data_IF_602947622278
#
_entry.id   IF_602947622278
#
_cell.length_a   1.000
_cell.length_b   1.000
_cell.length_c   1.000
_cell.angle_alpha   90.00
_cell.angle_beta   90.00
_cell.angle_gamma   90.00
#
_symmetry.space_group_name_H-M   'P 1'
#
loop_
_entity.id
_entity.type
_entity.pdbx_description
1 polymer ?
#
# COMPACT_ATOMS: atom_id res chain seq x y z
N UNK A 1 7.20 -28.20 12.00
CA UNK A 1 6.21 -27.24 12.17
C UNK A 1 6.65 -26.35 14.05
N UNK A 2 7.44 -25.32 13.79
CA UNK A 2 8.25 -25.24 14.75
C UNK A 2 7.01 -24.45 16.52
N UNK A 3 7.53 -25.01 17.09
CA UNK A 3 6.64 -25.07 18.70
C UNK A 3 7.16 -24.12 19.37
N UNK A 4 6.58 -23.68 20.78
CA UNK A 4 7.17 -22.80 22.04
C UNK A 4 7.93 -23.61 22.82
N UNK A 5 7.93 -24.96 22.70
CA UNK A 5 9.18 -25.97 23.11
C UNK A 5 10.26 -25.45 22.29
N UNK A 6 10.32 -25.53 21.34
CA UNK A 6 11.47 -25.45 20.09
C UNK A 6 12.50 -23.76 20.50
N UNK A 7 11.13 -22.89 20.81
CA UNK A 7 11.46 -21.48 21.18
C UNK A 7 12.61 -21.45 22.67
N UNK A 8 11.80 -22.50 23.38
CA UNK A 8 12.26 -22.26 24.56
C UNK A 8 14.33 -22.74 25.01
N UNK A 9 14.19 -24.39 24.41
CA UNK A 9 15.14 -24.97 24.03
C UNK A 9 16.27 -23.94 23.54
N UNK A 10 15.71 -22.96 22.07
CA UNK A 10 16.88 -21.97 21.25
C UNK A 10 17.50 -21.20 22.18
N UNK A 11 16.43 -20.84 23.24
CA UNK A 11 16.85 -19.72 24.17
C UNK A 11 17.49 -19.54 25.45
N UNK A 12 17.46 -21.14 26.21
CA UNK A 12 17.91 -21.92 27.28
C UNK A 12 16.85 -21.10 28.41
N UNK A 13 15.56 -20.96 28.19
CA UNK A 13 14.47 -20.27 28.77
C UNK A 13 13.50 -22.03 28.69
N UNK A 14 12.86 -21.48 29.95
CA UNK A 14 11.17 -22.00 30.33
C UNK A 14 9.92 -22.13 29.22
N UNK A 15 9.27 -23.48 28.51
CA UNK A 15 8.14 -22.89 28.06
C UNK A 15 7.27 -22.08 28.62
N UNK A 16 6.86 -21.85 29.62
CA UNK A 16 6.17 -20.62 30.70
C UNK A 16 6.97 -19.47 30.16
N UNK A 17 7.83 -19.33 30.31
CA UNK A 17 8.87 -18.18 29.69
C UNK A 17 8.54 -17.31 28.29
N UNK A 18 8.22 -18.52 27.47
CA UNK A 18 7.93 -18.32 26.25
C UNK A 18 6.76 -17.70 25.74
N UNK A 19 5.43 -19.14 26.85
CA UNK A 19 3.86 -18.59 26.75
C UNK A 19 3.85 -16.97 26.99
N UNK A 20 4.26 -16.54 28.40
CA UNK A 20 4.30 -15.20 29.37
C UNK A 20 4.76 -14.51 27.72
N UNK A 21 6.02 -14.11 27.41
CA UNK A 21 6.78 -13.50 26.72
C UNK A 21 5.68 -13.52 25.21
N UNK A 22 4.79 -14.36 24.69
CA UNK A 22 4.09 -14.44 23.56
C UNK A 22 2.52 -13.91 23.83
N UNK A 23 2.69 -13.80 24.88
CA UNK A 23 1.11 -13.46 25.43
C UNK A 23 1.18 -11.97 26.46
N UNK A 24 2.49 -11.39 25.75
CA UNK A 24 2.34 -10.06 26.60
C UNK A 24 2.92 -9.37 28.22
N UNK A 25 2.85 -10.96 28.94
CA UNK A 25 2.70 -10.95 30.06
C UNK A 25 3.66 -9.78 31.05
N UNK A 26 3.18 -9.02 32.10
CA UNK A 26 3.79 -7.87 32.61
C UNK A 26 5.16 -8.46 33.42
N UNK A 27 4.93 -9.43 33.78
CA UNK A 27 6.28 -10.17 34.52
C UNK A 27 7.63 -10.53 33.47
N UNK A 28 7.50 -10.13 32.37
CA UNK A 28 8.63 -10.39 31.43
C UNK A 28 9.20 -9.23 30.93
N UNK A 29 10.61 -9.02 31.10
CA UNK A 29 11.06 -7.38 30.73
C UNK A 29 11.03 -7.51 29.27
N UNK A 30 10.94 -6.32 28.96
CA UNK A 30 10.64 -5.92 27.36
C UNK A 30 11.88 -6.41 26.40
N UNK A 31 13.03 -6.47 26.75
CA UNK A 31 14.19 -6.49 26.17
C UNK A 31 14.17 -8.52 25.96
N UNK A 32 13.67 -8.97 27.14
CA UNK A 32 13.43 -10.91 26.83
C UNK A 32 12.65 -10.89 26.41
N UNK A 33 11.11 -10.01 26.49
CA UNK A 33 10.02 -10.55 25.34
C UNK A 33 10.27 -10.12 23.70
N UNK A 34 11.29 -8.99 23.42
CA UNK A 34 11.55 -8.73 21.71
C UNK A 34 12.67 -9.79 21.64
N UNK A 35 13.48 -10.21 22.55
CA UNK A 35 14.02 -11.53 21.69
C UNK A 35 13.52 -12.69 21.37
N UNK A 36 12.28 -13.35 22.55
CA UNK A 36 11.19 -14.24 22.33
C UNK A 36 10.69 -13.86 20.78
N UNK A 37 10.04 -13.00 20.93
CA UNK A 37 9.42 -12.91 19.15
C UNK A 37 10.34 -12.82 18.29
N UNK A 38 11.12 -12.26 18.09
CA UNK A 38 12.24 -12.34 17.34
C UNK A 38 12.63 -13.45 16.41
N UNK A 39 13.24 -14.66 17.61
CA UNK A 39 13.42 -15.89 17.45
C UNK A 39 12.30 -16.91 16.89
N UNK A 40 11.14 -16.28 17.47
CA UNK A 40 10.04 -17.15 17.03
C UNK A 40 9.88 -17.28 15.86
N UNK A 41 9.62 -15.42 14.95
CA UNK A 41 9.68 -15.22 13.61
C UNK A 41 10.71 -16.13 13.06
N UNK A 42 12.03 -16.02 13.58
CA UNK A 42 13.10 -16.22 12.82
C UNK A 42 12.75 -18.22 12.26
N UNK A 43 12.52 -18.40 13.74
CA UNK A 43 12.01 -20.03 13.47
C UNK A 43 10.71 -20.40 12.59
N UNK A 44 10.07 -19.35 12.29
CA UNK A 44 8.84 -19.05 11.41
C UNK A 44 7.34 -19.88 12.32
N UNK A 45 7.68 -19.23 13.75
CA UNK A 45 6.39 -19.27 14.69
C UNK A 45 5.68 -17.97 14.33
N UNK A 46 5.02 -18.01 13.38
CA UNK A 46 3.75 -16.55 13.19
C UNK A 46 2.25 -16.68 13.64
N UNK A 47 1.92 -17.64 14.19
CA UNK A 47 1.04 -17.98 14.45
C UNK A 47 0.48 -18.30 15.98
N UNK A 48 0.12 -17.56 16.53
CA UNK A 48 -0.42 -17.69 17.88
C UNK A 48 -1.89 -18.99 18.05
N UNK A 49 -1.53 -19.72 18.88
CA UNK A 49 -2.76 -20.36 19.28
C UNK A 49 -3.81 -19.85 19.41
N UNK A 50 -5.27 -19.96 18.59
CA UNK A 50 -6.16 -19.59 19.25
C UNK A 50 -6.87 -19.57 20.45
N UNK A 51 -6.71 -18.65 21.59
CA UNK A 51 -7.39 -19.11 22.69
C UNK A 51 -9.06 -19.13 22.51
N UNK A 52 -9.08 -20.24 23.09
CA UNK A 52 -11.00 -20.56 23.18
C UNK A 52 -11.72 -18.72 23.58
N UNK A 53 -12.23 -18.55 22.91
CA UNK A 53 -13.10 -17.29 23.22
C UNK A 53 -12.84 -16.10 22.99
N UNK A 54 -11.68 -15.92 22.27
CA UNK A 54 -11.07 -14.86 21.84
C UNK A 54 -11.97 -14.61 19.88
N UNK A 55 -12.14 -13.41 19.82
CA UNK A 55 -12.61 -13.40 18.58
C UNK A 55 -11.12 -13.29 17.67
N UNK A 56 -10.70 -13.89 16.15
CA UNK A 56 -9.41 -13.73 15.47
C UNK A 56 -9.60 -12.00 15.09
N UNK A 57 -8.36 -11.57 15.44
CA UNK A 57 -7.64 -10.04 14.87
C UNK A 57 -7.40 -9.68 13.68
N UNK A 58 -7.74 -9.07 12.91
CA UNK A 58 -7.35 -8.56 11.60
C UNK A 58 -6.53 -6.93 11.51
N UNK A 59 -5.51 -6.56 10.97
CA UNK A 59 -5.70 -5.13 11.28
C UNK A 59 -5.81 -4.41 9.70
N UNK A 60 -5.97 -3.36 9.56
CA UNK A 60 -5.60 -2.37 8.52
C UNK A 60 -4.70 -1.73 8.78
N UNK A 61 -3.11 -1.87 7.74
CA UNK A 61 -2.26 -0.95 8.14
C UNK A 61 -2.15 -0.24 7.03
N UNK A 62 -2.09 1.42 7.75
CA UNK A 62 -2.32 2.57 6.77
C UNK A 62 -1.78 3.31 6.84
N UNK A 63 -0.78 3.48 5.54
CA UNK A 63 0.53 4.55 5.63
C UNK A 63 -0.02 6.14 6.45
N UNK A 64 0.27 6.47 7.14
CA UNK A 64 -0.39 7.76 7.74
C UNK A 64 0.18 8.96 7.16
N UNK A 65 0.93 8.66 6.23
CA UNK A 65 1.56 9.94 5.35
C UNK A 65 0.46 10.15 4.03
N UNK A 66 0.07 9.31 3.52
CA UNK A 66 -0.28 8.63 1.75
C UNK A 66 -1.58 8.44 2.05
N UNK A 67 -2.05 8.16 3.43
CA UNK A 67 -3.89 7.47 2.56
C UNK A 67 -4.75 8.59 3.80
N UNK A 68 -5.15 9.36 3.37
CA UNK A 68 -6.68 9.49 4.13
C UNK A 68 -8.04 8.81 3.98
N UNK A 69 -8.20 8.11 5.66
CA UNK A 69 -9.31 7.28 5.44
C UNK A 69 -10.55 7.40 6.52
N UNK A 70 -10.09 8.62 6.92
CA UNK A 70 -11.14 8.96 8.80
C UNK A 70 -12.28 9.44 8.17
N UNK A 71 -12.58 10.07 7.45
CA UNK A 71 -13.69 10.97 7.06
C UNK A 71 -14.65 10.17 6.00
N UNK A 72 -15.54 10.52 5.59
CA UNK A 72 -16.61 9.56 4.18
C UNK A 72 -15.88 10.32 2.88
N UNK A 73 -15.77 11.56 2.96
CA UNK A 73 -15.12 11.80 1.40
C UNK A 73 -13.87 11.53 1.30
N UNK A 74 -13.06 10.71 2.16
CA UNK A 74 -11.52 10.48 1.41
C UNK A 74 -11.67 9.04 0.97
N UNK A 75 -11.01 8.54 0.11
CA UNK A 75 -10.55 7.34 -0.81
C UNK A 75 -10.59 6.83 0.16
N UNK A 76 -9.93 6.56 1.21
CA UNK A 76 -9.25 5.66 2.05
C UNK A 76 -10.44 5.22 3.12
N UNK A 77 -11.14 5.98 3.13
CA UNK A 77 -12.82 5.38 3.69
C UNK A 77 -13.33 4.28 3.47
N UNK A 78 -13.90 4.78 2.36
CA UNK A 78 -14.50 3.47 1.30
C UNK A 78 -13.86 2.19 1.88
N UNK A 79 -12.52 1.80 1.01
CA UNK A 79 -11.85 0.99 1.15
C UNK A 79 -11.64 0.61 2.60
N UNK A 80 -11.56 1.29 3.80
CA UNK A 80 -11.27 0.71 5.39
C UNK A 80 -12.87 0.37 5.30
N UNK A 81 -14.14 0.96 5.37
CA UNK A 81 -15.71 0.49 5.44
C UNK A 81 -15.51 -0.80 4.87
N UNK A 82 -15.66 -0.95 3.46
CA UNK A 82 -15.57 -2.45 2.98
C UNK A 82 -15.02 -3.23 3.17
N UNK A 83 -13.94 -3.16 4.02
CA UNK A 83 -13.36 -4.28 4.11
C UNK A 83 -13.32 -4.75 5.93
N UNK A 84 -14.11 -4.13 6.76
CA UNK A 84 -14.61 -4.34 7.77
C UNK A 84 -15.79 -4.46 7.62
N UNK A 85 -16.82 -4.36 6.57
CA UNK A 85 -18.00 -4.78 6.40
C UNK A 85 -18.28 -6.48 6.31
N UNK A 86 -16.95 -6.86 5.06
CA UNK A 86 -16.35 -7.92 5.09
C UNK A 86 -16.00 -8.84 6.20
N UNK A 87 -15.10 -8.72 7.02
CA UNK A 87 -14.53 -9.24 8.26
C UNK A 87 -15.41 -9.47 9.51
N UNK A 88 -15.53 -8.39 9.77
CA UNK A 88 -16.50 -8.16 11.44
C UNK A 88 -17.68 -9.55 11.33
N UNK A 89 -18.49 -9.28 10.53
CA UNK A 89 -19.87 -10.62 9.99
C UNK A 89 -19.51 -11.88 10.24
N UNK A 90 -17.91 -12.16 9.53
CA UNK A 90 -17.19 -13.39 9.88
C UNK A 90 -17.37 -13.64 11.13
N UNK A 91 -16.86 -12.90 12.04
CA UNK A 91 -16.84 -12.56 13.37
C UNK A 91 -14.90 -12.50 14.13
N UNK A 92 -14.10 -11.38 12.83
CA UNK A 92 -13.27 -10.71 13.44
C UNK A 92 -13.47 -9.68 14.07
N UNK A 93 -12.26 -9.36 14.97
CA UNK A 93 -11.96 -8.18 15.03
C UNK A 93 -11.19 -7.09 14.39
N UNK A 94 -11.37 -6.34 13.43
CA UNK A 94 -10.44 -5.00 12.63
C UNK A 94 -10.22 -4.54 13.46
N UNK A 95 -8.65 -3.99 13.44
CA UNK A 95 -8.08 -3.01 14.33
C UNK A 95 -7.54 -1.75 12.72
N UNK A 96 -7.56 -0.81 12.94
CA UNK A 96 -7.20 0.15 12.00
C UNK A 96 -5.69 0.87 13.03
N UNK A 97 -4.08 0.71 12.42
CA UNK A 97 -3.25 0.76 12.70
C UNK A 97 -2.96 2.13 11.79
N UNK A 98 -2.66 3.29 11.79
CA UNK A 98 -1.38 4.08 11.06
C UNK A 98 -0.35 3.94 11.60
N UNK A 99 0.85 3.50 10.35
CA UNK A 99 1.93 3.62 10.86
C UNK A 99 2.91 4.38 9.50
N UNK A 100 3.90 4.69 10.20
CA UNK A 100 4.83 5.43 9.44
C UNK A 100 5.97 4.74 9.32
N UNK A 101 7.14 5.26 8.85
CA UNK A 101 8.75 4.74 8.14
C UNK A 101 9.19 4.40 9.60
N UNK A 102 9.23 5.07 10.75
CA UNK A 102 9.99 5.09 11.85
C UNK A 102 9.37 3.94 12.89
N UNK A 103 7.99 3.76 12.81
CA UNK A 103 7.63 2.91 13.38
C UNK A 103 7.90 1.02 12.85
N UNK A 104 7.93 1.23 11.59
CA UNK A 104 8.34 0.71 10.19
C UNK A 104 9.79 -0.43 10.44
N UNK A 105 10.66 0.60 10.40
CA UNK A 105 12.08 0.97 11.08
C UNK A 105 12.25 0.00 12.19
N UNK A 106 11.56 0.46 13.80
CA UNK A 106 11.72 -0.29 14.81
C UNK A 106 11.64 -1.45 14.90
N UNK A 107 10.70 -1.90 14.56
CA UNK A 107 9.52 -3.51 14.58
C UNK A 107 9.88 -3.90 13.36
N UNK A 108 10.36 -5.39 13.01
CA UNK A 108 9.85 -6.02 11.58
C UNK A 108 8.46 -6.45 11.55
N UNK A 109 7.99 -6.36 10.36
CA UNK A 109 6.76 -6.87 10.33
C UNK A 109 5.89 -7.87 11.03
N UNK A 110 6.60 -9.30 10.78
CA UNK A 110 5.80 -10.53 11.38
C UNK A 110 6.21 -10.16 12.91
N UNK A 111 7.35 -9.78 13.28
CA UNK A 111 6.86 -9.51 15.25
C UNK A 111 5.89 -8.35 15.47
N UNK A 112 5.62 -7.44 14.69
CA UNK A 112 4.70 -6.45 14.73
C UNK A 112 3.33 -7.38 14.98
N UNK A 113 3.34 -8.15 13.96
CA UNK A 113 1.81 -9.00 13.70
C UNK A 113 1.80 -10.21 14.75
N UNK A 114 2.77 -10.49 15.21
CA UNK A 114 2.56 -11.82 15.96
C UNK A 114 2.95 -11.15 17.73
N UNK A 115 3.56 -9.89 17.91
CA UNK A 115 2.87 -9.17 19.44
C UNK A 115 1.88 -8.77 19.07
N UNK A 116 1.16 -8.26 18.59
CA UNK A 116 -0.48 -7.95 18.65
C UNK A 116 -1.36 -8.60 18.11
N UNK A 117 -1.18 -10.28 18.21
CA UNK A 117 -1.71 -10.82 17.85
C UNK A 117 -2.43 -10.88 16.45
N UNK A 118 -2.24 -10.38 15.41
CA UNK A 118 -3.00 -10.45 14.30
C UNK A 118 -2.91 -11.57 13.85
N UNK A 119 -4.20 -12.03 12.93
CA UNK A 119 -3.79 -13.11 12.13
C UNK A 119 -3.65 -12.75 10.29
N UNK A 120 -3.51 -11.61 9.89
CA UNK A 120 -3.50 -10.97 9.00
C UNK A 120 -3.46 -9.50 9.01
N UNK A 121 -2.92 -9.31 7.51
CA UNK A 121 -2.66 -7.69 7.52
C UNK A 121 -3.66 -7.16 6.13
N UNK A 122 -4.29 -6.12 6.00
CA UNK A 122 -4.36 -5.42 4.79
C UNK A 122 -3.83 -4.22 4.79
N UNK A 123 -3.04 -3.44 3.84
CA UNK A 123 -2.05 -2.87 4.07
C UNK A 123 -2.54 -1.43 2.87
N UNK A 124 -2.55 -0.35 3.25
CA UNK A 124 -3.48 0.71 2.52
C UNK A 124 -2.22 1.66 2.54
N UNK A 125 -1.93 2.29 1.33
CA UNK A 125 -1.43 3.50 1.16
C UNK A 125 0.14 3.78 1.28
N UNK A 126 0.74 2.20 1.66
CA UNK A 126 2.31 2.00 1.26
C UNK A 126 3.05 2.66 0.17
N UNK A 127 4.36 3.07 0.37
CA UNK A 127 5.07 3.83 -0.67
C UNK A 127 6.13 2.41 -1.17
N UNK A 128 6.64 2.22 -2.20
CA UNK A 128 7.35 1.00 -2.40
C UNK A 128 9.23 1.05 -1.35
N UNK A 129 9.15 2.58 -0.96
CA UNK A 129 10.54 2.57 -0.39
C UNK A 129 10.00 2.34 1.07
N UNK A 130 8.69 2.13 1.60
CA UNK A 130 8.29 1.92 2.98
C UNK A 130 9.11 0.30 3.29
N UNK A 131 9.88 0.65 4.63
CA UNK A 131 10.79 -0.72 5.36
C UNK A 131 9.85 -1.80 5.14
N UNK A 132 8.61 -2.24 5.55
CA UNK A 132 7.90 -3.30 5.64
C UNK A 132 7.71 -3.80 3.76
N UNK A 133 7.55 -3.03 2.81
CA UNK A 133 7.52 -3.40 1.45
C UNK A 133 8.27 -4.30 1.04
N UNK A 134 9.77 -4.29 1.37
CA UNK A 134 10.46 -5.33 1.38
C UNK A 134 10.44 -6.84 2.26
N UNK A 135 10.07 -6.51 3.64
CA UNK A 135 9.49 -7.61 4.45
C UNK A 135 8.85 -8.40 3.81
N UNK A 136 7.56 -7.62 3.02
CA UNK A 136 6.46 -8.73 2.36
C UNK A 136 6.94 -9.73 1.54
N UNK A 137 8.14 -9.45 0.88
CA UNK A 137 8.42 -10.41 -0.18
C UNK A 137 9.00 -11.98 0.77
N UNK A 138 9.54 -11.69 1.96
CA UNK A 138 9.86 -12.87 2.64
C UNK A 138 8.61 -13.21 3.73
N UNK A 139 7.78 -12.26 4.27
CA UNK A 139 6.92 -12.60 5.20
C UNK A 139 6.09 -14.04 5.56
N UNK A 140 5.96 -14.50 6.58
CA UNK A 140 5.06 -15.74 6.92
C UNK A 140 3.27 -15.29 7.05
N UNK A 141 3.22 -13.77 7.53
CA UNK A 141 1.85 -13.83 7.95
C UNK A 141 1.53 -13.13 6.96
N UNK A 142 0.00 -13.23 6.31
CA UNK A 142 -0.98 -13.37 5.37
C UNK A 142 -0.79 -11.83 5.43
N UNK A 143 -0.45 -10.96 4.27
CA UNK A 143 -0.75 -9.54 3.88
C UNK A 143 -1.52 -9.52 2.73
N UNK A 144 -2.75 -8.74 2.21
CA UNK A 144 -2.89 -8.46 0.83
C UNK A 144 -2.73 -6.77 0.77
N UNK A 145 -2.18 -6.63 -0.16
CA UNK A 145 -1.98 -5.19 -0.52
C UNK A 145 -2.40 -4.31 -1.25
N UNK A 146 -2.77 -3.47 -1.18
CA UNK A 146 -4.07 -2.97 -1.57
C UNK A 146 -3.39 -1.87 -3.04
N UNK A 147 -3.57 -1.45 -4.24
CA UNK A 147 -2.99 -1.47 -5.51
C UNK A 147 -1.27 -1.13 -5.21
N UNK A 148 -0.70 -2.14 -4.34
CA UNK A 148 0.43 -2.18 -4.28
C UNK A 148 1.12 -3.70 -4.35
N UNK A 149 2.72 -3.98 -4.72
CA UNK A 149 2.70 -5.76 -5.19
C UNK A 149 4.09 -6.05 -4.87
N UNK A 150 4.50 -7.34 -4.59
CA UNK A 150 5.14 -7.64 -4.09
C UNK A 150 5.53 -9.25 -5.15
N UNK A 151 6.75 -9.17 -5.14
CA UNK A 151 6.99 -10.59 -5.99
C UNK A 151 6.98 -11.74 -5.25
N UNK A 152 6.68 -13.24 -5.77
CA UNK A 152 6.78 -14.43 -5.30
C UNK A 152 6.25 -14.66 -4.08
N UNK A 153 5.35 -13.75 -3.16
CA UNK A 153 5.24 -14.19 -1.75
C UNK A 153 3.64 -15.12 -1.48
N UNK A 154 4.24 -16.30 -1.59
CA UNK A 154 2.58 -16.62 -0.75
C UNK A 154 1.86 -16.25 0.15
N UNK A 155 2.48 -15.89 1.06
CA UNK A 155 1.36 -14.72 2.11
C UNK A 155 0.81 -13.66 2.12
N UNK A 156 1.21 -13.59 0.47
CA UNK A 156 1.24 -12.33 -0.26
C UNK A 156 0.02 -12.00 -1.20
N UNK A 157 -0.81 -11.65 -1.06
CA UNK A 157 -2.01 -11.23 -1.77
C UNK A 157 -1.91 -10.07 -2.63
N UNK A 158 -2.45 -9.66 -3.74
CA UNK A 158 -2.68 -7.89 -3.95
C UNK A 158 -4.02 -7.93 -4.91
N UNK A 159 -4.35 -6.59 -4.61
CA UNK A 159 -5.80 -6.78 -5.15
C UNK A 159 -5.76 -4.91 -5.32
N UNK A 160 -6.12 -4.64 -6.36
CA UNK A 160 -6.04 -3.26 -6.99
C UNK A 160 -6.82 -3.12 -8.28
N UNK A 161 -7.39 -2.23 -9.32
CA UNK A 161 -7.46 -1.70 -10.45
C UNK A 161 -7.13 -2.29 -11.34
N UNK A 162 -7.54 -2.83 -12.79
CA UNK A 162 -6.59 -2.99 -13.91
C UNK A 162 -6.47 -1.75 -14.78
N UNK A 163 -5.64 -1.07 -14.52
CA UNK A 163 -4.92 -0.15 -14.74
C UNK A 163 -4.10 -0.21 -16.18
N UNK A 164 -4.15 -1.20 -16.79
CA UNK A 164 -3.73 -1.18 -18.12
C UNK A 164 -5.51 -0.85 -19.24
N UNK A 165 -6.35 -1.95 -18.80
CA UNK A 165 -7.37 -1.94 -19.11
C UNK A 165 -8.39 0.03 -19.08
N UNK A 166 -8.03 0.53 -17.86
CA UNK A 166 -8.42 2.03 -17.60
C UNK A 166 -7.78 3.32 -18.29
N UNK A 167 -6.28 2.76 -18.80
CA UNK A 167 -5.40 4.00 -19.21
C UNK A 167 -5.95 3.47 -20.99
N UNK A 168 -5.81 2.20 -21.04
CA UNK A 168 -6.54 2.00 -22.72
C UNK A 168 -8.14 2.61 -23.30
N UNK A 169 -8.71 2.39 -22.40
CA UNK A 169 -10.29 2.73 -22.52
C UNK A 169 -9.96 4.44 -22.86
N UNK A 170 -8.89 5.44 -21.13
CA UNK A 170 -8.99 6.64 -21.35
C UNK A 170 -8.24 7.37 -22.52
N UNK A 171 -7.19 6.33 -23.34
CA UNK A 171 -6.71 7.05 -24.45
C UNK A 171 -7.65 6.66 -25.93
N UNK A 172 -7.88 5.40 -25.55
CA UNK A 172 -9.24 5.30 -26.76
C UNK A 172 -10.08 6.32 -26.93
N UNK A 173 -10.86 6.54 -26.09
CA UNK A 173 -11.68 7.54 -26.02
C UNK A 173 -11.19 9.13 -26.73
N UNK A 174 -10.47 9.66 -26.31
CA UNK A 174 -9.55 10.94 -26.23
C UNK A 174 -9.32 11.15 -27.95
N UNK A 175 -9.14 9.93 -28.49
CA UNK A 175 -8.41 9.90 -29.78
C UNK A 175 -9.62 9.78 -30.50
N UNK A 176 -10.81 9.28 -30.10
CA UNK A 176 -12.16 8.58 -30.90
C UNK A 176 -12.97 10.34 -31.33
N UNK A 177 -12.58 11.43 -29.89
CA UNK A 177 -12.61 12.76 -30.03
C UNK A 177 -11.73 13.22 -30.99
N UNK A 178 -10.79 13.02 -31.67
CA UNK A 178 -10.42 13.92 -32.56
C UNK A 178 -8.48 14.05 -32.08
N UNK A 179 -8.00 13.99 -30.76
CA UNK A 179 -7.10 13.90 -30.11
C UNK A 179 -5.69 13.25 -30.54
N UNK A 180 -5.04 14.22 -30.65
CA UNK A 180 -3.64 13.38 -31.52
C UNK A 180 -2.58 13.90 -30.21
N UNK A 181 -2.86 14.53 -29.42
CA UNK A 181 -1.65 14.96 -28.74
C UNK A 181 -2.29 14.61 -27.22
N UNK A 182 -1.83 13.75 -26.31
CA UNK A 182 -2.78 13.95 -24.88
C UNK A 182 -1.10 13.87 -24.02
N UNK A 183 -1.51 14.66 -23.21
CA UNK A 183 -0.35 14.59 -21.96
C UNK A 183 -0.98 13.91 -20.76
N UNK A 184 0.28 13.71 -20.49
CA UNK A 184 -0.09 12.57 -19.02
C UNK A 184 0.55 13.53 -17.80
N UNK A 185 -0.28 13.64 -16.27
CA UNK A 185 0.48 14.09 -15.28
C UNK A 185 0.32 12.99 -14.18
N UNK A 186 1.37 13.04 -13.52
CA UNK A 186 1.41 12.09 -12.54
C UNK A 186 2.17 12.52 -11.39
N UNK A 187 1.79 12.15 -10.14
CA UNK A 187 2.65 12.45 -8.99
C UNK A 187 3.24 11.30 -8.35
N UNK A 188 4.16 11.25 -7.13
CA UNK A 188 4.30 10.27 -5.89
C UNK A 188 5.30 9.12 -6.74
N UNK A 189 6.32 9.79 -7.11
CA UNK A 189 7.26 8.58 -8.33
C UNK A 189 7.59 7.54 -7.80
N UNK A 190 7.10 7.59 -6.12
CA UNK A 190 7.55 5.69 -5.18
C UNK A 190 6.55 5.33 -5.15
N UNK A 191 5.45 5.38 -5.68
CA UNK A 191 4.56 4.89 -5.76
C UNK A 191 3.83 3.61 -6.92
N UNK A 192 4.06 2.45 -6.42
CA UNK A 192 3.76 1.84 -7.15
C UNK A 192 2.64 1.68 -8.16
N UNK A 193 1.41 2.09 -7.47
CA UNK A 193 0.18 2.46 -8.53
C UNK A 193 0.58 3.52 -9.60
N UNK A 194 1.37 4.42 -9.29
CA UNK A 194 1.47 5.60 -10.51
C UNK A 194 2.70 5.08 -10.99
N UNK A 195 3.61 4.09 -10.96
CA UNK A 195 4.82 3.75 -11.78
C UNK A 195 3.52 3.08 -13.22
N UNK A 196 2.94 1.88 -12.78
CA UNK A 196 2.11 0.97 -13.41
C UNK A 196 0.78 1.90 -14.20
N UNK A 197 0.21 2.76 -13.47
CA UNK A 197 -0.47 3.48 -14.42
C UNK A 197 0.52 4.54 -15.38
N UNK A 198 1.34 4.72 -15.10
CA UNK A 198 2.49 5.55 -16.51
C UNK A 198 2.42 5.11 -17.42
N UNK A 199 2.91 3.48 -16.74
CA UNK A 199 3.29 2.65 -17.99
C UNK A 199 2.44 1.84 -18.75
N UNK A 200 0.79 1.88 -18.14
CA UNK A 200 0.23 1.68 -19.26
C UNK A 200 -0.72 2.62 -19.88
N UNK A 201 -0.27 4.15 -19.26
CA UNK A 201 -0.49 5.46 -20.42
C UNK A 201 0.08 4.93 -21.99
N UNK A 202 1.49 4.77 -21.38
CA UNK A 202 2.85 4.60 -22.34
C UNK A 202 2.40 3.82 -23.62
N UNK A 203 1.89 2.73 -23.22
CA UNK A 203 1.34 1.30 -23.81
C UNK A 203 -0.06 1.94 -24.68
N UNK A 204 -0.75 2.36 -24.12
CA UNK A 204 -2.00 2.84 -24.61
C UNK A 204 -1.75 3.77 -25.44
N UNK A 205 -0.92 4.49 -25.58
CA UNK A 205 -0.52 5.52 -26.60
C UNK A 205 -0.19 4.90 -27.82
N UNK A 206 0.94 4.36 -27.57
CA UNK A 206 1.52 3.14 -28.93
C UNK A 206 0.68 2.15 -29.39
N UNK A 207 -0.37 1.79 -28.52
CA UNK A 207 -1.41 0.38 -29.05
C UNK A 207 -2.18 1.35 -30.28
N UNK A 208 -2.45 2.82 -29.85
CA UNK A 208 -3.08 3.83 -30.54
C UNK A 208 -2.63 4.53 -31.47
N UNK A 209 -1.36 3.97 -31.47
CA UNK A 209 -0.37 4.73 -33.18
C UNK A 209 -0.21 6.42 -32.60
N UNK A 210 -0.33 6.73 -30.91
CA UNK A 210 -0.02 8.09 -30.72
C UNK A 210 1.75 8.27 -30.19
N UNK A 211 2.20 9.28 -29.85
CA UNK A 211 2.98 9.44 -29.86
C UNK A 211 3.41 9.70 -28.21
N UNK A 212 4.32 8.65 -27.50
CA UNK A 212 4.71 8.18 -25.95
C UNK A 212 5.86 8.61 -25.81
N UNK A 213 6.47 9.34 -25.82
CA UNK A 213 7.61 10.03 -25.25
C UNK A 213 7.79 10.62 -24.20
N UNK A 214 8.82 11.00 -23.64
CA UNK A 214 9.13 11.97 -22.27
C UNK A 214 8.01 13.44 -22.36
N UNK A 215 7.66 13.85 -23.51
CA UNK A 215 7.61 15.34 -23.76
C UNK A 215 6.06 14.66 -23.53
N UNK A 216 5.03 13.92 -23.62
CA UNK A 216 4.15 13.60 -23.45
C UNK A 216 3.74 13.24 -21.61
N UNK A 217 4.76 13.20 -20.94
CA UNK A 217 4.73 12.77 -19.48
C UNK A 217 5.39 13.77 -18.74
N UNK A 218 4.23 14.33 -17.63
CA UNK A 218 4.51 15.18 -16.69
C UNK A 218 4.77 14.64 -14.76
N UNK A 219 5.61 14.50 -14.53
CA UNK A 219 5.66 13.89 -12.76
C UNK A 219 6.74 14.43 -11.76
N UNK A 220 6.00 14.79 -11.10
CA UNK A 220 6.74 15.67 -9.61
C UNK A 220 6.37 14.94 -8.72
N UNK A 221 7.11 15.56 -7.67
CA UNK A 221 6.61 15.10 -5.77
C UNK A 221 5.31 15.70 -5.57
N UNK A 222 5.01 16.86 -5.81
CA UNK A 222 3.87 17.51 -5.06
C UNK A 222 3.01 17.64 -6.81
N UNK A 223 1.76 18.23 -6.50
CA UNK A 223 0.61 18.21 -7.32
C UNK A 223 0.94 19.76 -7.79
N UNK A 224 1.43 21.14 -7.00
CA UNK A 224 1.58 22.15 -7.41
C UNK A 224 2.85 22.27 -8.22
N UNK A 225 3.87 21.57 -7.69
CA UNK A 225 5.05 21.68 -8.72
C UNK A 225 4.90 20.67 -10.20
N UNK A 226 4.17 19.74 -10.11
CA UNK A 226 3.66 19.25 -11.70
C UNK A 226 2.70 20.02 -12.22
N UNK A 227 2.15 21.08 -11.70
CA UNK A 227 1.17 21.93 -12.66
C UNK A 227 2.06 22.87 -13.26
N UNK A 228 3.09 23.34 -12.21
CA UNK A 228 4.02 24.73 -12.16
C UNK A 228 5.20 24.19 -13.67
N UNK A 229 5.72 22.60 -13.63
CA UNK A 229 6.57 22.74 -14.59
C UNK A 229 6.35 22.09 -15.62
N UNK A 230 4.88 21.30 -15.62
CA UNK A 230 4.43 20.60 -16.91
C UNK A 230 3.53 21.27 -18.05
N UNK A 231 2.62 22.02 -17.20
CA UNK A 231 1.37 22.93 -17.75
C UNK A 231 2.19 23.76 -19.03
N UNK A 232 2.69 24.32 -18.66
CA UNK A 232 3.31 25.41 -19.54
C UNK A 232 4.13 24.29 -20.50
N UNK A 233 4.62 23.67 -20.46
CA UNK A 233 5.10 22.86 -21.63
C UNK A 233 4.18 21.99 -22.53
N UNK A 234 2.99 21.71 -21.79
CA UNK A 234 2.32 20.82 -22.46
C UNK A 234 1.54 21.64 -23.71
N UNK A 235 1.50 22.89 -23.10
CA UNK A 235 0.57 24.33 -23.76
C UNK A 235 1.56 24.47 -25.14
N UNK A 236 2.84 24.59 -25.16
CA UNK A 236 3.96 24.78 -25.55
C UNK A 236 3.93 23.73 -26.64
N UNK A 237 3.85 22.78 -26.40
CA UNK A 237 3.83 21.38 -27.08
C UNK A 237 2.46 20.67 -28.28
N UNK A 238 1.51 21.76 -27.71
CA UNK A 238 0.00 21.86 -28.59
C UNK A 238 -0.51 20.57 -27.88
N UNK A 239 -0.10 19.78 -26.58
CA UNK A 239 -1.33 18.98 -25.93
C UNK A 239 -2.65 19.91 -26.32
N UNK A 240 -3.99 18.57 -26.45
CA UNK A 240 -5.04 19.26 -26.02
C UNK A 240 -6.10 18.43 -25.57
N UNK A 241 -5.38 17.47 -24.93
CA UNK A 241 -6.17 16.56 -24.02
C UNK A 241 -4.91 16.23 -22.80
N UNK A 242 -5.95 15.75 -21.31
CA UNK A 242 -4.61 15.55 -20.54
C UNK A 242 -5.42 14.07 -20.12
N UNK A 243 -4.73 13.32 -19.34
CA UNK A 243 -5.02 12.48 -18.37
C UNK A 243 -4.15 12.79 -17.29
N UNK A 244 -5.06 12.63 -16.16
CA UNK A 244 -4.34 12.83 -14.79
C UNK A 244 -4.14 11.48 -13.97
N UNK A 245 -3.28 11.08 -13.26
CA UNK A 245 -3.29 9.91 -12.71
C UNK A 245 -3.99 9.30 -11.68
N UNK A 246 -4.90 10.80 -10.91
CA UNK A 246 -5.80 10.49 -9.97
C UNK A 246 -6.76 12.15 -9.62
N UNK A 247 -7.56 11.95 -9.29
CA UNK A 247 -8.63 12.88 -9.36
C UNK A 247 -7.90 14.39 -8.91
N UNK A 248 -7.30 14.19 -7.99
CA UNK A 248 -6.54 15.49 -7.23
C UNK A 248 -5.80 16.27 -7.88
N UNK A 249 -4.93 15.37 -8.81
CA UNK A 249 -4.29 16.81 -9.88
C UNK A 249 -4.92 16.88 -10.82
N UNK A 250 -6.20 16.19 -11.36
CA UNK A 250 -7.17 16.56 -12.53
C UNK A 250 -7.90 17.83 -12.06
N UNK A 251 -8.59 17.89 -10.46
CA UNK A 251 -9.14 18.95 -10.11
C UNK A 251 -8.34 20.23 -9.85
N UNK A 252 -7.34 20.05 -9.85
CA UNK A 252 -5.93 21.25 -9.21
C UNK A 252 -5.36 21.86 -10.77
N UNK A 253 -5.63 20.99 -12.03
CA UNK A 253 -5.36 21.19 -13.28
C UNK A 253 -6.76 22.12 -13.81
N UNK A 254 -7.92 21.90 -13.80
CA UNK A 254 -9.00 22.16 -14.38
C UNK A 254 -8.95 23.86 -12.91
N UNK A 255 -8.71 23.99 -12.11
CA UNK A 255 -8.65 25.04 -11.41
C UNK A 255 -7.57 26.01 -12.00
N UNK A 256 -6.21 25.18 -12.35
CA UNK A 256 -5.21 26.27 -13.11
C UNK A 256 -5.70 26.97 -14.68
N UNK A 257 -6.11 25.89 -14.86
CA UNK A 257 -6.63 26.42 -16.41
C UNK A 257 -7.76 27.51 -16.32
N UNK A 258 -8.38 27.25 -15.31
CA UNK A 258 -9.63 28.77 -15.46
C UNK A 258 -8.74 29.86 -15.28
N UNK A 259 -8.11 29.98 -13.71
CA UNK A 259 -7.16 30.76 -13.48
C UNK A 259 -6.47 31.55 -15.23
N UNK A 260 -5.72 30.85 -15.60
CA UNK A 260 -5.31 31.30 -17.00
C UNK A 260 -5.95 31.59 -18.17
N UNK A 261 -7.40 31.10 -18.27
CA UNK A 261 -8.28 31.40 -19.17
C UNK A 261 -7.74 30.31 -20.36
N UNK A 262 -7.62 29.29 -20.69
CA UNK A 262 -6.66 28.73 -21.11
C UNK A 262 -7.40 27.28 -21.46
#
# INVERSE_FOLDING_TARGET
MTTIQDIARRLGVTKGTVSKALNGAPDISETLQKQILETAVEMGYTRLRRQKGTAPKLCILAASQNMEYQKPHQFGYEVVLGFRQMAEPQGYQVDIIPVDEESQRQEPYDVFMLKNHYQGSFVIGFSLADPWMQEFETSRTPAVLYDNHVLANPSTAYVGVDNDEGMALAVSHLKELGHQKIGYLSTSPDSYIMQVRRKAFSRAMRQNGLCADSACTGLSSYISQCLDEHLPRFLEEGMTALICSHDLIAQAALVSFQRHRL
#
